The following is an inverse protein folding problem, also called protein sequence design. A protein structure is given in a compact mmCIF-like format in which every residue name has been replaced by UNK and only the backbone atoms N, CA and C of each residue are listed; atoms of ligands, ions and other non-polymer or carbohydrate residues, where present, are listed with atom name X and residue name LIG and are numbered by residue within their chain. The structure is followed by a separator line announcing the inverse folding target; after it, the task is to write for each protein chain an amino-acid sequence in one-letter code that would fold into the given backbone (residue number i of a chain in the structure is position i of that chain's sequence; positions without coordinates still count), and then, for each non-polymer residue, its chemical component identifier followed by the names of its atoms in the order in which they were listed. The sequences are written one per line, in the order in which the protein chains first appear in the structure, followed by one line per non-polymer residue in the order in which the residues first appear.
data_IF_008817269114
#
_entry.id   IF_008817269114
#
_cell.length_a   1.000
_cell.length_b   1.000
_cell.length_c   1.000
_cell.angle_alpha   90.00
_cell.angle_beta   90.00
_cell.angle_gamma   90.00
#
_symmetry.space_group_name_H-M   'P 1'
#
loop_
_entity.id
_entity.type
_entity.pdbx_description
1 polymer ?
#
# COMPACT_ATOMS: atom_id res chain seq x y z
N UNK A 1 9.19 -5.84 -4.64
CA UNK A 1 8.13 -6.35 -4.17
C UNK A 1 7.09 -5.44 -2.94
N UNK A 2 6.40 -5.61 -2.34
CA UNK A 2 5.64 -4.18 -1.89
C UNK A 2 5.63 -5.24 -0.34
N UNK A 3 6.06 -3.76 0.85
CA UNK A 3 6.42 -4.39 1.83
C UNK A 3 5.61 -3.84 3.05
N UNK A 4 5.76 -4.39 4.18
CA UNK A 4 4.11 -3.71 4.72
C UNK A 4 4.43 -2.06 5.08
N UNK A 5 5.63 -1.87 5.73
CA UNK A 5 6.34 -0.41 5.61
C UNK A 5 5.63 0.79 4.62
N UNK A 6 5.82 0.26 3.05
CA UNK A 6 5.43 0.78 1.92
C UNK A 6 4.13 0.95 1.71
N UNK A 7 3.11 -0.23 2.48
CA UNK A 7 1.67 0.19 2.71
C UNK A 7 1.10 1.57 3.41
N UNK A 8 2.12 1.44 4.64
CA UNK A 8 1.87 2.47 5.74
C UNK A 8 2.23 3.96 5.26
N UNK A 9 3.24 3.90 4.34
CA UNK A 9 3.46 5.23 3.85
C UNK A 9 3.01 5.84 2.87
N UNK A 10 2.29 4.55 2.02
CA UNK A 10 1.50 5.13 1.33
C UNK A 10 0.00 5.53 1.69
N UNK A 11 -0.27 5.19 2.51
CA UNK A 11 -1.44 5.58 2.89
C UNK A 11 -0.71 6.67 3.38
N UNK A 12 -0.14 7.43 4.72
CA UNK A 12 0.41 8.12 5.11
C UNK A 12 0.36 9.06 3.98
N UNK A 13 1.29 9.28 3.11
CA UNK A 13 1.90 9.73 2.10
C UNK A 13 0.24 10.78 1.23
N UNK A 14 -1.45 9.49 1.38
CA UNK A 14 -1.98 9.92 0.42
C UNK A 14 -3.03 10.42 1.52
N UNK A 15 -3.08 10.19 3.21
CA UNK A 15 -4.13 10.23 4.18
C UNK A 15 -5.20 9.78 4.08
N UNK A 16 -5.05 8.59 3.47
CA UNK A 16 -5.34 7.75 3.63
C UNK A 16 -6.13 6.50 4.93
N UNK A 17 -7.07 6.45 5.31
CA UNK A 17 -7.19 5.38 6.08
C UNK A 17 -7.38 3.89 6.14
N UNK A 18 -7.17 3.13 6.87
CA UNK A 18 -7.09 1.89 6.31
C UNK A 18 -8.74 1.69 5.83
N UNK A 19 -9.49 2.16 6.38
CA UNK A 19 -10.81 1.79 6.02
C UNK A 19 -11.13 2.40 4.42
N UNK A 20 -10.63 3.70 4.30
CA UNK A 20 -10.42 4.29 3.10
C UNK A 20 -9.54 3.38 1.82
N UNK A 21 -8.27 2.64 2.24
CA UNK A 21 -7.33 2.05 1.30
C UNK A 21 -8.85 0.46 1.03
N UNK A 22 -9.08 -0.25 1.82
CA UNK A 22 -9.96 -1.20 2.36
C UNK A 22 -11.12 -0.88 0.81
N UNK A 23 -11.90 0.22 0.83
CA UNK A 23 -13.03 0.66 -0.06
C UNK A 23 -12.75 0.56 -1.38
N UNK A 24 -11.16 1.57 -1.29
CA UNK A 24 -10.67 1.67 -2.97
C UNK A 24 -10.06 -0.12 -3.60
N UNK A 25 -9.36 -0.70 -2.79
CA UNK A 25 -8.84 -1.88 -3.44
C UNK A 25 -9.41 -3.33 -3.23
N UNK A 26 -11.01 -3.39 -2.31
CA UNK A 26 -11.62 -4.55 -2.14
C UNK A 26 -11.00 -5.24 -1.54
N UNK A 27 -10.11 -4.93 -0.40
CA UNK A 27 -9.32 -5.83 0.43
C UNK A 27 -9.46 -5.34 1.42
N UNK A 28 -10.01 -6.73 2.63
CA UNK A 28 -10.69 -5.98 3.89
C UNK A 28 -9.98 -5.61 4.67
N UNK A 29 -10.72 -4.68 5.63
CA UNK A 29 -9.53 -3.92 7.00
C UNK A 29 -8.87 -4.83 7.79
N UNK A 30 -9.40 -6.17 7.93
CA UNK A 30 -8.29 -7.09 8.94
C UNK A 30 -7.41 -7.90 8.14
N UNK A 31 -7.75 -7.88 6.71
CA UNK A 31 -6.43 -8.34 5.55
C UNK A 31 -5.52 -7.01 5.81
N UNK A 32 -5.91 -5.88 5.69
CA UNK A 32 -5.05 -5.00 5.58
C UNK A 32 -4.43 -4.35 6.66
N UNK A 33 -4.83 -4.62 8.00
CA UNK A 33 -4.21 -4.78 9.25
C UNK A 33 -3.20 -5.31 9.39
N UNK A 34 -3.28 -7.09 8.56
CA UNK A 34 -2.29 -7.87 9.10
C UNK A 34 -1.59 -7.42 8.29
N UNK A 35 -1.64 -7.05 6.73
CA UNK A 35 -0.25 -7.38 6.03
C UNK A 35 0.40 -6.16 6.87
N UNK A 36 -0.14 -4.86 7.12
CA UNK A 36 0.50 -3.73 7.61
C UNK A 36 1.24 -4.44 9.01
N UNK A 37 0.92 -5.26 9.63
CA UNK A 37 1.44 -5.73 10.98
C UNK A 37 2.82 -6.86 10.67
N UNK A 38 3.12 -6.96 9.48
CA UNK A 38 3.98 -8.18 9.61
C UNK A 38 5.03 -7.59 8.83
N UNK A 39 6.27 -8.13 8.73
CA UNK A 39 7.86 -8.03 8.38
C UNK A 39 7.82 -8.76 7.04
N UNK A 40 7.93 -8.13 6.22
CA UNK A 40 8.19 -8.96 4.88
C UNK A 40 7.03 -9.43 4.25
N UNK A 41 7.29 -10.32 3.61
CA UNK A 41 5.61 -10.96 2.53
C UNK A 41 5.20 -12.04 2.70
N UNK A 42 4.42 -11.83 3.09
CA UNK A 42 3.56 -13.36 3.72
C UNK A 42 2.90 -13.96 2.78
N UNK A 43 3.11 -15.25 2.68
CA UNK A 43 2.60 -16.32 1.21
C UNK A 43 0.79 -16.14 1.32
N UNK A 44 0.38 -16.20 0.54
CA UNK A 44 -0.84 -16.67 0.02
C UNK A 44 -1.87 -15.51 0.04
N UNK A 45 -0.96 -13.86 0.01
CA UNK A 45 -1.28 -13.12 0.17
C UNK A 45 -1.00 -12.01 -1.41
N UNK A 46 -0.95 -12.74 -2.26
CA UNK A 46 -0.31 -12.39 -3.35
C UNK A 46 -1.25 -11.32 -4.33
N UNK A 47 -2.43 -11.85 -4.40
CA UNK A 47 -3.55 -11.69 -4.59
C UNK A 47 -3.71 -10.08 -4.33
N UNK A 48 -4.34 -10.36 -2.73
CA UNK A 48 -4.19 -8.81 -2.37
C UNK A 48 -3.02 -8.00 -2.22
N UNK A 49 -2.10 -8.15 -2.49
CA UNK A 49 -0.86 -7.27 -2.52
C UNK A 49 -1.20 -6.65 -3.80
N UNK A 50 -1.33 -7.24 -4.55
CA UNK A 50 -1.65 -6.72 -6.24
C UNK A 50 -2.70 -5.97 -6.06
N UNK A 51 -3.95 -6.10 -5.36
CA UNK A 51 -4.80 -5.22 -5.34
C UNK A 51 -4.67 -3.62 -4.82
N UNK A 52 -4.24 -4.05 -3.77
CA UNK A 52 -3.70 -2.83 -2.82
C UNK A 52 -2.49 -2.33 -3.85
N UNK A 53 -1.37 -2.59 -4.31
CA UNK A 53 -0.03 -2.42 -4.92
C UNK A 53 -0.80 -1.45 -6.20
N UNK A 54 -1.90 -1.93 -7.02
CA UNK A 54 -2.35 -1.33 -8.00
C UNK A 54 -3.39 -0.20 -7.49
N UNK A 55 -3.73 -0.43 -6.90
CA UNK A 55 -4.85 0.27 -6.04
C UNK A 55 -4.17 2.01 -5.60
N UNK A 56 -2.61 1.86 -5.31
CA UNK A 56 -2.54 2.74 -4.67
C UNK A 56 -1.11 3.24 -5.72
N UNK A 57 -0.84 2.64 -6.81
CA UNK A 57 -0.46 3.56 -7.93
C UNK A 57 -1.65 3.75 -8.62
N UNK A 58 -2.60 3.87 -8.74
CA UNK A 58 -3.76 4.29 -9.36
C UNK A 58 -3.74 5.76 -8.55
N UNK A 59 -3.77 5.93 -7.48
CA UNK A 59 -3.66 7.07 -6.93
C UNK A 59 -2.44 7.78 -7.01
N UNK A 60 -1.69 7.35 -7.21
CA UNK A 60 -0.30 8.51 -7.92
C UNK A 60 0.97 7.79 -6.84
N UNK A 61 0.77 6.79 -5.91
CA UNK A 61 2.48 6.26 -5.54
C UNK A 61 3.14 5.64 -6.72
N UNK A 62 4.28 5.66 -6.43
CA UNK A 62 5.47 4.88 -6.94
C UNK A 62 6.32 4.10 -6.08
N UNK A 63 6.21 2.87 -6.37
CA UNK A 63 7.31 1.91 -4.76
C UNK A 63 8.46 2.19 -5.16
N UNK A 64 9.41 2.50 -4.26
CA UNK A 64 10.53 2.67 -4.45
C UNK A 64 11.52 1.44 -3.90
N UNK A 65 12.27 1.03 -4.12
CA UNK A 65 12.80 -0.10 -3.60
C UNK A 65 12.86 -1.28 -3.17
N UNK A 66 13.40 -2.21 -3.00
CA UNK A 66 13.09 -3.61 -2.88
C UNK A 66 13.18 -3.79 -1.13
N UNK A 67 12.33 -4.87 -0.59
CA UNK A 67 13.27 -5.21 0.71
C UNK A 67 14.47 -5.42 0.85
N UNK A 68 15.02 -4.83 1.74
CA UNK A 68 16.28 -4.53 2.04
C UNK A 68 17.39 -3.27 1.93
N UNK A 69 16.73 -3.14 0.92
CA UNK A 69 17.46 -2.16 -0.04
C UNK A 69 16.89 -0.38 0.34
N UNK A 70 15.86 -0.29 1.52
CA UNK A 70 15.60 0.97 2.02
C UNK A 70 13.93 1.14 1.22
N UNK A 71 12.99 0.60 1.50
CA UNK A 71 11.89 0.58 0.63
C UNK A 71 11.29 1.65 0.66
N UNK A 72 10.52 2.51 -0.43
CA UNK A 72 9.82 3.51 0.02
C UNK A 72 8.81 3.95 -1.09
N UNK A 73 8.37 5.03 -1.24
CA UNK A 73 7.47 5.17 -1.57
C UNK A 73 7.58 7.18 -1.90
N UNK A 74 7.16 7.23 -3.54
CA UNK A 74 6.94 8.36 -3.93
C UNK A 74 5.96 8.86 -4.11
N UNK A 75 4.99 9.87 -3.92
CA UNK A 75 3.69 10.71 -4.32
C UNK A 75 3.64 11.59 -5.34
N UNK A 76 3.33 11.27 -6.63
CA UNK A 76 3.11 11.81 -7.66
C UNK A 76 2.58 13.31 -7.65
N UNK A 77 1.54 12.60 -7.28
CA UNK A 77 -0.02 13.52 -7.36
C UNK A 77 -1.30 12.97 -6.73
N UNK A 78 -1.67 14.00 -6.05
CA UNK A 78 -3.33 13.26 -5.55
C UNK A 78 -4.21 13.72 -6.46
N UNK A 79 -4.99 12.77 -7.02
CA UNK A 79 -5.76 12.82 -7.84
C UNK A 79 -7.11 13.49 -7.19
N UNK A 80 -6.89 13.75 -6.05
CA UNK A 80 -8.14 15.17 -5.71
C UNK A 80 -7.83 16.41 -5.01
N UNK A 81 -6.66 16.61 -5.96
CA UNK A 81 -5.85 17.85 -5.57
C UNK A 81 -6.49 18.88 -6.28
N UNK A 82 -7.21 19.18 -5.68
CA UNK A 82 -8.10 20.73 -6.23
C UNK A 82 -7.87 21.76 -5.39
#
# INVERSE_FOLDING_TARGET
MLTCDQIRMSRAALGWSIAKLSEKSSVSVSTIKRLESQEGFTKGTEANLRLIRETLQAAGIEFIGEAGEGPGVRLWSKPDLS
#
